data_IF_983557376086
#
_entry.id   IF_983557376086
#
_cell.length_a   1.000
_cell.length_b   1.000
_cell.length_c   1.000
_cell.angle_alpha   90.00
_cell.angle_beta   90.00
_cell.angle_gamma   90.00
#
_symmetry.space_group_name_H-M   'P 1'
#
loop_
_entity.id
_entity.type
_entity.pdbx_description
1 polymer ?
#
# COMPACT_ATOMS: atom_id res chain seq x y z
N UNK A 1 22.48 -2.17 -3.40
CA UNK A 1 22.27 -1.35 -4.71
C UNK A 1 23.37 -0.90 -5.28
N UNK A 2 24.36 -0.07 -4.86
CA UNK A 2 25.56 0.35 -5.49
C UNK A 2 25.95 -0.19 -6.58
N UNK A 3 26.85 -1.37 -6.11
CA UNK A 3 27.39 -2.43 -6.77
C UNK A 3 26.39 -3.14 -8.25
N UNK A 4 24.91 -3.23 -7.68
CA UNK A 4 24.04 -3.75 -8.89
C UNK A 4 24.28 -2.33 -10.10
N UNK A 5 23.61 -1.16 -9.15
CA UNK A 5 23.64 0.02 -10.34
C UNK A 5 25.06 -0.23 -11.03
N UNK A 6 26.15 -0.11 -10.60
CA UNK A 6 27.29 -0.38 -11.14
C UNK A 6 27.50 -0.70 -12.30
N UNK A 7 26.64 -2.20 -11.98
CA UNK A 7 27.29 -3.16 -13.02
C UNK A 7 26.11 -3.10 -14.23
N UNK A 8 25.08 -2.87 -14.10
CA UNK A 8 23.78 -2.82 -15.11
C UNK A 8 24.07 -1.01 -15.79
N UNK A 9 24.83 -0.04 -14.88
CA UNK A 9 25.00 1.09 -15.91
C UNK A 9 24.30 1.94 -15.71
N UNK A 10 23.23 1.68 -14.81
CA UNK A 10 21.86 2.68 -14.59
C UNK A 10 22.30 4.15 -14.81
N UNK A 11 21.41 4.56 -15.22
CA UNK A 11 21.43 6.16 -15.89
C UNK A 11 20.18 6.79 -14.42
N UNK A 12 19.21 6.17 -13.88
CA UNK A 12 18.10 6.41 -12.56
C UNK A 12 17.92 5.00 -12.06
N UNK A 13 17.55 5.59 -11.09
CA UNK A 13 17.12 4.41 -9.61
C UNK A 13 15.58 5.00 -9.49
N UNK A 14 14.92 3.70 -9.45
CA UNK A 14 13.65 4.06 -8.83
C UNK A 14 13.62 3.28 -7.96
N UNK A 15 12.57 3.71 -6.69
CA UNK A 15 11.86 2.93 -5.02
C UNK A 15 10.98 2.60 -4.88
N UNK A 16 10.69 2.45 -3.79
CA UNK A 16 9.21 3.21 -3.04
C UNK A 16 9.63 3.54 -1.70
N UNK A 17 8.59 4.37 -1.26
CA UNK A 17 8.63 5.09 -0.08
C UNK A 17 8.95 4.21 1.22
N UNK A 18 9.21 2.93 1.29
CA UNK A 18 9.77 1.75 2.14
C UNK A 18 10.75 1.03 1.83
N UNK A 19 11.74 1.86 0.51
CA UNK A 19 12.80 1.34 0.36
C UNK A 19 14.12 2.38 0.29
N UNK A 20 14.81 3.07 1.49
CA UNK A 20 15.36 4.17 1.35
C UNK A 20 16.62 3.84 1.45
N UNK A 21 17.42 2.58 1.20
CA UNK A 21 18.72 2.40 1.06
C UNK A 21 18.86 2.64 -1.03
N UNK A 22 17.82 2.68 -1.57
CA UNK A 22 18.08 2.95 -3.01
C UNK A 22 18.59 4.78 -2.80
N UNK A 23 17.64 5.37 -2.17
CA UNK A 23 18.02 6.79 -1.78
C UNK A 23 19.88 7.13 -1.49
N UNK A 24 20.02 6.29 -1.13
CA UNK A 24 21.31 6.61 -0.33
C UNK A 24 22.28 6.21 -1.57
N UNK A 25 22.03 5.02 -2.32
CA UNK A 25 22.92 4.57 -3.24
C UNK A 25 22.54 5.81 -4.42
N UNK A 26 21.54 6.56 -4.56
CA UNK A 26 21.35 7.75 -5.10
C UNK A 26 22.85 8.78 -5.04
N UNK A 27 22.38 9.01 -3.91
CA UNK A 27 23.81 10.46 -3.75
C UNK A 27 24.83 9.91 -3.84
N UNK A 28 25.33 8.40 -3.73
CA UNK A 28 26.63 7.46 -3.79
C UNK A 28 27.32 7.74 -5.25
N UNK A 29 26.15 7.63 -6.16
CA UNK A 29 26.78 7.48 -7.59
C UNK A 29 26.12 8.92 -8.33
N UNK A 30 25.56 9.55 -7.60
CA UNK A 30 25.14 11.14 -8.37
C UNK A 30 24.22 10.61 -9.32
N UNK A 31 23.03 10.02 -9.09
CA UNK A 31 22.37 9.31 -10.00
C UNK A 31 20.88 9.68 -9.83
N UNK A 32 20.33 10.31 -10.95
CA UNK A 32 18.69 10.39 -10.68
C UNK A 32 17.87 9.37 -9.88
N UNK A 33 16.61 9.73 -9.15
CA UNK A 33 16.28 9.03 -8.33
C UNK A 33 14.52 9.35 -8.44
N UNK A 34 13.50 8.35 -8.46
CA UNK A 34 12.26 8.73 -8.50
C UNK A 34 11.42 7.34 -7.75
N UNK A 35 10.76 7.94 -6.66
CA UNK A 35 9.98 7.72 -5.67
C UNK A 35 8.71 7.35 -5.78
N UNK A 36 8.52 5.88 -5.94
CA UNK A 36 6.94 5.49 -5.75
C UNK A 36 6.39 5.37 -4.69
N UNK A 37 5.20 6.12 -4.82
CA UNK A 37 4.40 6.47 -3.44
C UNK A 37 3.17 5.64 -3.36
N UNK A 38 2.61 5.78 -2.12
CA UNK A 38 1.42 4.93 -1.80
C UNK A 38 -0.15 5.99 -2.71
N UNK A 39 -1.34 5.50 -2.53
CA UNK A 39 -2.31 6.61 -2.76
C UNK A 39 -2.78 7.97 -2.39
N UNK A 40 -2.04 7.99 -1.52
CA UNK A 40 -1.81 9.89 -0.81
C UNK A 40 -1.01 9.75 -0.49
N UNK A 41 -0.55 11.51 -0.66
CA UNK A 41 1.10 11.86 -0.09
C UNK A 41 0.50 11.66 1.56
N UNK A 42 1.88 11.24 2.09
CA UNK A 42 1.92 10.68 3.62
C UNK A 42 2.42 12.00 4.48
N UNK A 43 3.02 13.31 3.90
CA UNK A 43 3.96 14.15 4.54
C UNK A 43 3.60 15.53 4.54
N UNK A 44 3.70 16.36 4.66
CA UNK A 44 3.17 17.55 4.87
C UNK A 44 3.07 18.34 3.34
N UNK A 45 1.74 19.37 3.63
CA UNK A 45 1.68 19.96 2.41
C UNK A 45 2.14 21.26 2.59
N UNK A 46 2.12 21.67 1.22
CA UNK A 46 2.86 23.08 1.01
C UNK A 46 2.03 24.46 1.74
N UNK A 47 0.56 24.06 1.79
CA UNK A 47 -0.29 24.72 2.12
C UNK A 47 -1.79 24.08 1.98
N UNK A 48 -2.76 24.34 2.51
CA UNK A 48 -4.53 23.78 2.79
C UNK A 48 -4.10 22.48 3.73
N UNK A 49 -4.64 21.61 3.40
CA UNK A 49 -5.41 20.47 3.60
C UNK A 49 -6.04 20.96 5.27
N UNK A 50 -7.42 21.57 5.10
CA UNK A 50 -8.04 22.03 6.13
C UNK A 50 -8.87 20.95 6.34
N UNK A 51 -9.30 20.81 7.70
CA UNK A 51 -10.54 20.07 8.13
C UNK A 51 -9.96 18.37 7.97
N UNK A 52 -8.44 18.31 7.87
CA UNK A 52 -7.71 17.10 7.96
C UNK A 52 -7.90 16.75 9.62
N UNK A 53 -8.84 15.78 9.45
CA UNK A 53 -8.80 14.93 10.78
C UNK A 53 -7.40 14.67 11.84
N UNK A 54 -7.40 14.70 12.96
CA UNK A 54 -6.68 13.88 13.81
C UNK A 54 -6.53 12.00 13.51
N UNK A 55 -6.75 11.78 12.38
CA UNK A 55 -6.43 10.15 12.28
C UNK A 55 -5.06 9.92 12.15
N UNK A 56 -5.01 9.27 13.23
CA UNK A 56 -3.72 8.92 14.08
C UNK A 56 -2.27 9.86 13.90
N UNK A 57 -1.41 9.59 12.98
CA UNK A 57 -0.11 10.73 13.21
C UNK A 57 -0.71 11.68 12.35
N UNK A 58 -0.13 12.81 12.75
CA UNK A 58 -0.13 14.03 11.41
C UNK A 58 1.17 13.56 10.75
N UNK A 59 0.41 14.67 9.62
CA UNK A 59 1.57 14.83 8.74
C UNK A 59 2.77 15.36 8.75
N UNK A 60 3.36 16.39 10.03
CA UNK A 60 4.01 16.66 10.66
C UNK A 60 5.32 15.71 11.48
N UNK A 61 4.26 14.83 12.36
CA UNK A 61 5.01 13.85 13.15
C UNK A 61 5.66 13.03 12.20
N UNK A 62 4.90 12.49 11.11
CA UNK A 62 5.64 11.70 9.84
C UNK A 62 6.85 12.12 9.06
N UNK A 63 6.37 13.47 8.52
CA UNK A 63 7.54 14.38 8.03
C UNK A 63 8.97 14.45 9.38
N UNK A 64 8.57 14.62 10.50
CA UNK A 64 10.31 14.56 11.30
C UNK A 64 10.41 13.50 11.71
N UNK A 65 9.75 12.35 11.60
CA UNK A 65 10.07 11.23 12.09
C UNK A 65 11.37 10.61 10.43
N UNK A 66 10.56 10.48 9.42
CA UNK A 66 11.24 10.13 7.93
C UNK A 66 12.39 10.91 7.96
N UNK A 67 12.74 12.18 8.20
CA UNK A 67 13.61 12.83 8.16
C UNK A 67 14.76 12.29 9.25
N UNK A 68 14.70 12.15 10.74
CA UNK A 68 15.30 11.44 11.51
C UNK A 68 15.67 10.27 10.44
N UNK A 69 14.78 9.54 10.30
CA UNK A 69 15.44 7.69 10.13
C UNK A 69 16.10 8.11 8.70
N UNK A 70 16.09 8.84 7.86
CA UNK A 70 17.01 9.44 7.01
C UNK A 70 18.54 9.41 6.98
N UNK A 71 18.49 10.60 8.32
CA UNK A 71 19.86 11.10 8.64
C UNK A 71 20.91 10.02 9.13
N UNK A 72 19.73 9.33 10.07
CA UNK A 72 20.70 8.24 10.91
C UNK A 72 20.62 6.94 9.90
N UNK A 73 19.99 6.68 8.92
CA UNK A 73 20.65 6.04 7.83
C UNK A 73 21.57 5.87 7.08
N UNK A 74 22.09 7.58 6.55
CA UNK A 74 22.88 8.24 6.29
C UNK A 74 24.23 8.11 6.96
N UNK A 75 24.38 8.52 8.42
CA UNK A 75 25.48 8.11 9.02
C UNK A 75 26.14 6.86 9.30
N UNK A 76 24.96 5.81 9.10
CA UNK A 76 25.61 4.60 8.89
C UNK A 76 25.97 4.57 7.62
N UNK A 77 26.06 4.91 7.16
CA UNK A 77 26.57 4.86 5.17
C UNK A 77 27.37 5.18 5.45
N UNK A 78 28.36 6.41 6.45
CA UNK A 78 29.20 7.44 5.89
C UNK A 78 28.87 8.15 5.50
N UNK A 79 27.68 8.52 4.86
CA UNK A 79 27.39 10.09 5.09
C UNK A 79 27.55 10.84 6.06
N UNK A 80 27.59 12.67 5.83
CA UNK A 80 26.91 13.17 6.73
C UNK A 80 25.34 13.09 7.14
N UNK A 81 25.37 13.04 8.30
CA UNK A 81 23.44 13.07 8.99
C UNK A 81 22.73 14.37 7.81
N UNK A 82 23.85 15.60 8.05
CA UNK A 82 22.84 16.99 7.61
C UNK A 82 23.44 17.32 5.80
N UNK A 83 22.91 17.62 5.24
CA UNK A 83 23.24 18.11 3.75
C UNK A 83 22.92 16.70 2.76
N UNK A 84 21.66 16.51 3.07
CA UNK A 84 20.83 15.85 1.98
C UNK A 84 21.06 16.36 0.82
N UNK A 85 21.30 15.84 -0.77
CA UNK A 85 21.30 16.55 -1.92
C UNK A 85 19.94 16.94 -2.03
N UNK A 86 18.65 16.61 -1.23
CA UNK A 86 17.34 17.03 -1.27
C UNK A 86 16.64 18.30 0.06
N UNK A 87 18.05 18.76 0.84
CA UNK A 87 17.30 19.18 1.80
C UNK A 87 16.82 18.77 2.80
N UNK A 88 15.39 19.16 3.05
CA UNK A 88 14.83 19.28 4.77
C UNK A 88 13.53 18.67 3.83
N UNK A 89 13.20 17.79 2.40
CA UNK A 89 11.97 17.17 2.23
C UNK A 89 11.83 15.99 2.72
N UNK A 90 11.04 15.35 3.10
CA UNK A 90 10.52 14.08 2.93
C UNK A 90 10.79 13.13 1.93
N UNK A 91 11.43 12.08 2.13
CA UNK A 91 11.26 10.95 1.25
C UNK A 91 11.64 11.74 -0.30
N UNK A 92 12.57 12.42 -0.24
CA UNK A 92 12.63 13.83 -1.58
C UNK A 92 13.47 13.28 -2.87
N UNK A 93 13.23 11.94 -3.41
CA UNK A 93 14.00 11.50 -4.37
C UNK A 93 13.12 12.94 -5.33
N UNK A 94 14.29 13.22 -7.02
CA UNK A 94 14.17 13.86 -7.79
C UNK A 94 12.72 14.28 -8.33
N UNK A 95 11.89 12.51 -7.89
CA UNK A 95 10.51 13.01 -8.15
C UNK A 95 9.34 11.99 -6.85
N UNK A 96 8.51 12.38 -6.50
CA UNK A 96 7.54 11.28 -5.74
C UNK A 96 6.39 11.10 -6.82
N UNK A 97 6.20 10.01 -7.37
CA UNK A 97 5.16 8.99 -8.27
C UNK A 97 3.99 8.49 -7.14
N UNK A 98 2.89 9.53 -6.98
CA UNK A 98 1.76 8.96 -6.21
C UNK A 98 0.70 7.95 -6.90
N UNK A 99 0.30 6.78 -6.55
CA UNK A 99 -0.32 6.38 -7.23
C UNK A 99 -1.57 6.15 -7.34
N UNK A 100 -2.13 7.30 -6.45
CA UNK A 100 -3.65 7.75 -6.40
C UNK A 100 -4.33 8.93 -7.71
N UNK A 101 -5.31 9.56 -7.18
CA UNK A 101 -5.92 10.44 -7.99
C UNK A 101 -5.64 11.55 -7.16
N UNK A 102 -5.54 13.34 -7.47
CA UNK A 102 -5.40 14.49 -6.84
C UNK A 102 -6.91 14.47 -6.09
N UNK A 103 -8.19 13.63 -6.42
CA UNK A 103 -8.96 13.72 -5.56
C UNK A 103 -9.15 12.59 -3.86
N UNK A 104 -8.27 12.12 -4.18
CA UNK A 104 -8.09 11.42 -2.75
C UNK A 104 -7.03 12.38 -1.67
N UNK A 105 -6.87 13.54 -2.20
CA UNK A 105 -6.18 14.44 -0.96
C UNK A 105 -7.49 15.37 -0.41
N UNK A 106 -6.80 15.86 0.60
CA UNK A 106 -7.86 16.82 1.91
C UNK A 106 -8.04 18.09 0.78
N UNK A 107 -9.36 18.14 0.40
CA UNK A 107 -9.29 19.83 -0.31
C UNK A 107 -8.23 21.07 0.01
N UNK A 108 -8.10 21.53 -1.20
CA UNK A 108 -6.77 22.73 -1.04
C UNK A 108 -5.98 22.17 -0.74
N UNK A 109 -5.30 21.27 -0.60
CA UNK A 109 -3.66 20.87 -0.36
C UNK A 109 -3.46 20.95 -1.23
N UNK A 110 -2.17 21.59 -1.35
CA UNK A 110 -1.06 21.65 -2.24
C UNK A 110 0.04 21.05 -2.02
N UNK A 111 0.68 19.97 -2.78
CA UNK A 111 2.15 19.59 -3.02
C UNK A 111 2.99 19.89 -3.11
N UNK A 112 4.42 19.13 -2.62
CA UNK A 112 5.40 20.07 -3.47
C UNK A 112 6.02 19.85 -4.76
N UNK A 113 6.35 20.50 -5.57
CA UNK A 113 6.20 20.53 -6.57
C UNK A 113 6.97 19.14 -7.57
N UNK A 114 7.48 18.54 -6.78
CA UNK A 114 7.93 17.18 -7.58
C UNK A 114 7.37 16.10 -7.32
N UNK A 115 6.00 16.05 -6.28
CA UNK A 115 5.26 15.11 -6.34
C UNK A 115 3.89 15.23 -7.58
N UNK A 116 3.61 14.03 -7.78
CA UNK A 116 3.09 13.78 -8.47
C UNK A 116 2.42 12.49 -8.71
N UNK A 117 0.65 12.94 -9.39
CA UNK A 117 -0.49 11.38 -9.44
C UNK A 117 0.14 10.86 -10.75
N UNK A 118 0.54 9.52 -10.24
CA UNK A 118 0.36 9.10 -11.86
C UNK A 118 -0.87 7.80 -11.73
N UNK A 119 -1.83 7.82 -11.12
CA UNK A 119 -2.43 6.68 -11.22
C UNK A 119 -2.34 5.59 -11.01
N UNK A 120 -3.04 4.57 -10.74
CA UNK A 120 -2.97 2.89 -9.88
C UNK A 120 -1.99 2.44 -10.58
N UNK A 121 -1.23 2.36 -11.51
CA UNK A 121 -0.30 1.40 -11.63
C UNK A 121 -0.71 -0.15 -11.60
N UNK A 122 -2.03 -0.31 -12.63
CA UNK A 122 -2.28 -1.72 -12.00
C UNK A 122 -1.90 -2.82 -13.01
N UNK A 123 -0.16 -2.65 -12.57
CA UNK A 123 0.07 -4.21 -13.43
C UNK A 123 0.23 -5.31 -12.55
N UNK A 124 0.19 -6.00 -12.99
CA UNK A 124 -0.16 -7.15 -12.38
C UNK A 124 0.27 -9.08 -13.25
N UNK A 125 1.02 -9.73 -12.41
CA UNK A 125 0.89 -10.95 -13.16
C UNK A 125 -0.07 -11.47 -13.83
N UNK A 126 0.17 -12.23 -15.15
CA UNK A 126 -1.27 -13.06 -15.55
C UNK A 126 -1.45 -14.14 -14.51
N UNK A 127 -2.78 -14.60 -14.31
CA UNK A 127 -3.08 -15.95 -13.32
C UNK A 127 -2.46 -17.12 -14.31
N UNK A 128 -1.97 -18.00 -13.94
CA UNK A 128 -1.59 -19.12 -14.39
C UNK A 128 -2.78 -19.72 -14.70
N UNK A 129 -3.09 -20.90 -15.97
CA UNK A 129 -4.31 -21.41 -16.50
C UNK A 129 -4.93 -22.32 -15.71
N UNK A 130 -6.54 -22.07 -15.15
CA UNK A 130 -7.37 -22.37 -14.57
C UNK A 130 -7.78 -22.02 -13.28
N UNK A 131 -6.62 -20.93 -12.74
CA UNK A 131 -6.62 -20.70 -11.46
C UNK A 131 -7.69 -19.71 -11.11
N UNK A 132 -8.25 -19.01 -11.54
CA UNK A 132 -9.31 -18.20 -11.54
C UNK A 132 -10.81 -18.56 -11.95
N UNK A 133 -10.75 -19.54 -12.71
CA UNK A 133 -12.19 -20.65 -12.82
C UNK A 133 -12.35 -21.17 -11.34
N UNK A 134 -11.33 -21.54 -11.04
CA UNK A 134 -10.61 -22.41 -9.69
C UNK A 134 -11.85 -21.79 -8.23
N UNK A 135 -11.43 -20.30 -8.25
CA UNK A 135 -12.00 -19.37 -7.36
C UNK A 135 -13.63 -19.68 -8.05
N UNK A 136 -13.55 -18.84 -9.15
CA UNK A 136 -15.02 -18.89 -9.66
C UNK A 136 -15.35 -19.95 -9.11
N UNK A 137 -15.47 -21.20 -9.45
CA UNK A 137 -16.19 -22.22 -9.29
C UNK A 137 -16.08 -22.77 -7.89
N UNK A 138 -15.27 -22.44 -6.73
CA UNK A 138 -15.56 -22.39 -5.53
C UNK A 138 -16.46 -21.40 -4.79
N UNK A 139 -16.68 -20.20 -5.10
CA UNK A 139 -17.55 -19.06 -5.06
C UNK A 139 -19.07 -19.31 -5.29
N UNK A 140 -19.01 -19.75 -6.28
CA UNK A 140 -20.37 -20.36 -7.23
C UNK A 140 -21.37 -21.85 -6.05
N UNK A 141 -20.56 -22.38 -5.63
CA UNK A 141 -21.25 -23.78 -4.91
C UNK A 141 -22.10 -22.84 -3.85
N UNK A 142 -21.86 -21.84 -3.29
CA UNK A 142 -22.40 -21.41 -1.89
C UNK A 142 -24.03 -20.54 -2.63
N UNK A 143 -23.71 -19.78 -4.13
CA UNK A 143 -24.36 -19.06 -4.13
C UNK A 143 -24.53 -17.88 -3.81
N UNK A 144 -23.84 -17.52 -2.60
CA UNK A 144 -23.70 -16.41 -1.28
C UNK A 144 -22.78 -15.69 -1.99
N UNK A 145 -23.14 -13.79 -2.08
CA UNK A 145 -22.09 -12.47 -2.39
C UNK A 145 -20.94 -12.65 -1.56
N UNK A 146 -19.71 -12.30 -2.50
CA UNK A 146 -18.73 -12.66 -2.07
C UNK A 146 -18.20 -11.06 -1.59
N UNK A 147 -17.58 -11.32 -0.70
CA UNK A 147 -16.11 -10.41 0.24
C UNK A 147 -14.88 -10.83 -0.64
N UNK A 148 -14.49 -9.68 -0.73
CA UNK A 148 -12.99 -10.00 -1.16
C UNK A 148 -12.17 -9.45 0.35
N UNK A 149 -11.54 -9.80 1.20
CA UNK A 149 -10.63 -9.46 1.81
C UNK A 149 -9.10 -8.90 2.25
N UNK A 150 -8.59 -8.63 1.99
CA UNK A 150 -7.63 -7.88 2.03
C UNK A 150 -7.15 -7.34 3.12
N UNK A 151 -6.62 -7.59 4.77
CA UNK A 151 -5.94 -7.20 5.67
C UNK A 151 -4.54 -6.62 6.02
N UNK A 152 -3.84 -7.33 4.92
CA UNK A 152 -2.07 -7.39 5.29
C UNK A 152 -1.97 -7.92 6.30
N UNK A 153 -0.28 -7.76 6.70
CA UNK A 153 -0.06 -7.75 7.74
C UNK A 153 -1.07 -6.30 8.93
N UNK A 154 -1.23 -7.54 10.23
CA UNK A 154 -1.75 -6.28 10.93
C UNK A 154 -0.60 -6.82 12.55
N UNK A 155 0.24 -5.41 12.02
CA UNK A 155 1.77 -4.99 13.34
C UNK A 155 1.23 -5.17 14.69
N UNK A 156 -0.05 -4.77 15.10
CA UNK A 156 -0.23 -4.56 16.52
C UNK A 156 -1.98 -4.75 16.62
N UNK A 157 -2.18 -5.85 17.43
CA UNK A 157 -3.87 -6.41 17.12
C UNK A 157 -3.66 -7.61 17.48
N UNK A 158 -5.23 -8.37 18.14
CA UNK A 158 -5.54 -9.50 18.07
C UNK A 158 -5.57 -10.17 16.66
N UNK A 159 -5.57 -11.38 16.58
CA UNK A 159 -6.09 -11.70 14.73
C UNK A 159 -7.66 -11.48 14.64
N UNK A 160 -7.63 -10.96 13.24
CA UNK A 160 -8.93 -11.00 12.95
C UNK A 160 -9.98 -12.27 12.32
N UNK A 161 -9.06 -13.29 12.50
CA UNK A 161 -9.94 -14.62 12.17
C UNK A 161 -11.27 -14.82 13.21
N UNK A 162 -11.07 -14.63 14.64
CA UNK A 162 -12.57 -14.55 15.05
C UNK A 162 -13.92 -13.91 14.34
N UNK A 163 -13.54 -12.83 13.77
CA UNK A 163 -14.28 -12.13 13.55
C UNK A 163 -14.98 -12.39 12.34
N UNK A 164 -14.12 -12.87 11.45
CA UNK A 164 -14.01 -13.10 10.33
C UNK A 164 -14.27 -14.50 10.11
N UNK A 165 -14.63 -15.47 11.06
CA UNK A 165 -14.99 -16.77 11.27
C UNK A 165 -16.70 -16.42 11.93
N UNK A 166 -17.01 -15.71 12.67
CA UNK A 166 -18.32 -15.33 13.29
C UNK A 166 -19.24 -14.65 12.28
N UNK A 167 -18.59 -13.81 11.33
CA UNK A 167 -19.54 -13.53 9.96
C UNK A 167 -19.86 -13.99 9.04
N UNK A 168 -18.75 -15.13 8.72
CA UNK A 168 -18.74 -15.76 7.65
C UNK A 168 -19.42 -17.33 7.95
N UNK A 169 -19.55 -17.82 9.02
CA UNK A 169 -20.18 -19.07 9.62
C UNK A 169 -21.30 -19.17 9.86
N UNK A 170 -22.30 -19.67 8.60
CA UNK A 170 -24.24 -19.05 8.21
C UNK A 170 -24.17 -18.21 7.98
N UNK A 171 -23.77 -17.04 8.17
CA UNK A 171 -23.91 -15.66 7.43
C UNK A 171 -24.62 -15.46 6.27
N UNK A 172 -24.87 -14.27 5.36
CA UNK A 172 -24.77 -13.96 4.09
C UNK A 172 -24.35 -13.70 2.93
N UNK A 173 -22.99 -13.87 3.51
CA UNK A 173 -21.60 -13.54 2.53
C UNK A 173 -20.92 -14.57 2.72
N UNK A 174 -20.54 -15.06 1.48
CA UNK A 174 -18.90 -15.75 2.04
C UNK A 174 -17.39 -14.94 1.56
N UNK A 175 -16.34 -15.31 1.78
CA UNK A 175 -15.10 -14.66 2.12
C UNK A 175 -14.09 -15.20 1.05
N UNK A 176 -13.39 -14.35 -0.23
CA UNK A 176 -12.02 -14.90 -0.24
C UNK A 176 -10.89 -13.88 0.29
N UNK A 177 -10.05 -14.11 1.42
CA UNK A 177 -9.01 -13.65 2.39
C UNK A 177 -7.82 -13.93 1.50
N UNK A 178 -7.76 -13.08 1.21
CA UNK A 178 -5.89 -12.84 0.70
C UNK A 178 -4.97 -13.26 2.04
N UNK A 179 -4.10 -14.15 1.84
CA UNK A 179 -3.20 -14.22 3.28
C UNK A 179 -1.92 -13.58 3.32
N UNK A 180 -1.70 -13.04 2.33
CA UNK A 180 -0.35 -12.15 1.83
C UNK A 180 0.68 -12.75 2.63
N UNK A 181 1.38 -12.12 3.40
CA UNK A 181 2.33 -12.64 4.13
C UNK A 181 2.29 -13.18 5.39
N UNK A 182 1.20 -13.39 6.26
CA UNK A 182 0.63 -13.43 7.36
C UNK A 182 0.99 -15.13 7.62
N UNK A 183 1.24 -15.65 8.43
CA UNK A 183 1.87 -16.90 8.59
C UNK A 183 0.65 -18.28 8.99
N UNK A 184 -0.64 -18.21 9.28
CA UNK A 184 -1.35 -18.60 9.76
C UNK A 184 -2.99 -18.53 9.69
N UNK A 185 -3.76 -18.74 8.77
CA UNK A 185 -4.51 -18.45 8.27
C UNK A 185 -5.56 -19.48 9.27
N UNK A 186 -6.41 -19.51 9.95
CA UNK A 186 -7.46 -20.11 10.78
C UNK A 186 -8.97 -20.25 10.37
N UNK A 187 -9.24 -20.52 9.25
CA UNK A 187 -10.73 -20.19 8.89
C UNK A 187 -11.97 -21.34 9.59
N UNK A 188 -12.69 -21.46 10.68
CA UNK A 188 -13.57 -22.25 11.37
C UNK A 188 -13.93 -23.43 10.37
N UNK A 189 -14.36 -24.56 11.22
CA UNK A 189 -15.08 -25.11 10.42
C UNK A 189 -16.81 -25.01 9.78
N UNK A 190 -17.16 -24.90 9.04
CA UNK A 190 -18.31 -24.38 8.13
C UNK A 190 -18.28 -22.98 7.56
N UNK A 191 -17.34 -22.13 8.02
CA UNK A 191 -17.24 -21.01 7.67
C UNK A 191 -17.12 -20.63 5.90
N UNK A 192 -17.90 -19.96 5.40
CA UNK A 192 -17.87 -19.79 3.98
C UNK A 192 -16.27 -18.91 3.83
N UNK A 193 -15.36 -19.46 3.50
CA UNK A 193 -14.22 -18.92 3.49
C UNK A 193 -13.18 -19.58 3.03
N UNK A 194 -12.54 -18.67 1.94
CA UNK A 194 -12.18 -19.37 0.67
C UNK A 194 -10.98 -18.89 1.12
N UNK A 195 -9.53 -19.61 1.30
CA UNK A 195 -7.97 -18.80 1.67
C UNK A 195 -7.45 -18.48 0.71
N UNK A 196 -6.93 -17.56 0.24
CA UNK A 196 -5.84 -17.35 -0.91
C UNK A 196 -4.52 -16.68 -0.98
N UNK A 197 -3.43 -17.06 -2.02
CA UNK A 197 -2.26 -16.42 -2.06
C UNK A 197 -2.18 -15.97 -3.32
N UNK A 198 -2.38 -15.29 -4.00
CA UNK A 198 -2.33 -15.06 -5.24
C UNK A 198 -1.12 -13.60 -5.48
N UNK A 199 -0.12 -13.82 -6.69
CA UNK A 199 0.07 -12.82 -6.85
C UNK A 199 -0.06 -11.07 -7.56
N UNK A 200 -1.58 -11.64 -7.95
CA UNK A 200 -2.94 -10.78 -9.04
C UNK A 200 -4.10 -11.11 -8.07
N UNK A 201 -4.22 -9.79 -7.94
CA UNK A 201 -5.98 -9.30 -6.90
C UNK A 201 -6.69 -9.35 -7.99
N UNK A 202 -6.66 -8.48 -9.28
CA UNK A 202 -8.00 -7.73 -9.94
C UNK A 202 -8.43 -8.88 -10.59
N UNK A 203 -8.69 -9.55 -10.82
CA UNK A 203 -9.67 -11.23 -10.82
C UNK A 203 -10.53 -11.54 -9.61
N UNK A 204 -9.94 -11.36 -8.57
CA UNK A 204 -10.49 -11.43 -7.12
C UNK A 204 -11.51 -10.05 -6.86
N UNK A 205 -10.90 -9.25 -7.18
CA UNK A 205 -11.91 -7.96 -7.25
C UNK A 205 -13.00 -7.93 -8.07
N UNK A 206 -12.25 -8.22 -9.36
CA UNK A 206 -13.57 -8.61 -10.42
C UNK A 206 -14.75 -9.40 -9.95
N UNK A 207 -14.67 -10.65 -8.48
CA UNK A 207 -15.70 -11.45 -8.59
C UNK A 207 -16.05 -10.96 -7.70
N UNK A 208 -16.05 -10.11 -6.82
CA UNK A 208 -16.19 -9.58 -5.47
C UNK A 208 -17.67 -8.20 -5.35
N UNK A 209 -18.71 -8.57 -4.61
CA UNK A 209 -19.53 -7.65 -3.92
C UNK A 209 -19.23 -6.37 -3.78
N UNK A 210 -17.77 -6.65 -2.75
CA UNK A 210 -17.71 -5.89 -2.03
C UNK A 210 -16.24 -6.10 -1.40
N UNK A 211 -15.40 -4.96 -1.58
CA UNK A 211 -13.92 -5.07 -0.73
C UNK A 211 -13.83 -4.69 0.45
N UNK A 212 -13.35 -5.94 1.10
CA UNK A 212 -13.08 -5.39 3.25
C UNK A 212 -11.30 -5.31 2.85
N UNK A 213 -10.77 -4.51 3.33
CA UNK A 213 -9.30 -3.61 3.49
C UNK A 213 -9.11 -3.38 4.86
N UNK A 214 -7.48 -3.17 5.19
CA UNK A 214 -7.19 -2.27 6.19
C UNK A 214 -6.94 -0.77 5.89
N UNK A 215 -7.11 -0.98 4.43
CA UNK A 215 -7.16 0.48 4.02
C UNK A 215 -5.37 0.66 3.13
N UNK A 216 -4.60 -0.38 3.12
CA UNK A 216 -3.54 0.08 2.10
C UNK A 216 -3.89 0.17 0.39
N UNK A 217 -2.54 0.89 -0.23
CA UNK A 217 -3.07 1.92 -1.36
C UNK A 217 -3.80 0.45 -2.63
N UNK A 218 -2.68 -0.64 -2.28
CA UNK A 218 -3.13 -1.81 -3.41
C UNK A 218 -4.73 -2.26 -3.43
N UNK A 219 -5.74 -2.43 -2.41
CA UNK A 219 -7.00 -3.01 -2.16
C UNK A 219 -7.84 -2.00 -2.37
N UNK A 220 -7.52 -0.70 -1.77
CA UNK A 220 -7.82 0.58 -2.22
C UNK A 220 -7.98 0.91 -3.43
N UNK A 221 -7.15 1.03 -4.26
CA UNK A 221 -7.44 1.24 -5.93
C UNK A 221 -7.77 0.37 -6.74
N UNK A 222 -7.72 -0.83 -6.19
CA UNK A 222 -7.93 -2.22 -7.01
C UNK A 222 -9.53 -1.82 -7.18
N UNK A 223 -10.20 -1.88 -5.94
CA UNK A 223 -12.01 -1.32 -5.54
C UNK A 223 -12.30 -0.84 -6.20
N UNK A 224 -11.69 0.88 -6.15
CA UNK A 224 -12.56 2.52 -6.90
C UNK A 224 -11.95 2.38 -8.44
N UNK A 225 -10.57 1.73 -8.99
CA UNK A 225 -10.66 0.99 -10.31
C UNK A 225 -12.05 0.55 -11.25
N UNK A 226 -12.41 -0.68 -10.15
CA UNK A 226 -13.38 -1.12 -10.55
C UNK A 226 -14.77 -1.34 -10.28
N UNK A 227 -15.21 0.29 -9.33
CA UNK A 227 -16.25 0.42 -8.78
C UNK A 227 -16.87 -0.68 -8.00
N UNK A 228 -16.10 -1.12 -6.99
CA UNK A 228 -16.31 -1.57 -5.84
C UNK A 228 -16.51 -0.83 -4.86
N UNK A 229 -17.73 -1.49 -4.13
CA UNK A 229 -18.06 -0.53 -2.55
C UNK A 229 -16.96 -1.46 -1.98
N UNK A 230 -16.31 -0.75 -0.78
CA UNK A 230 -15.10 -0.69 -0.10
C UNK A 230 -15.44 -0.90 0.99
N UNK A 231 -14.78 -1.18 2.40
CA UNK A 231 -15.57 -1.23 3.80
C UNK A 231 -13.36 -1.55 4.41
N UNK A 232 -13.32 -0.12 5.26
CA UNK A 232 -12.00 -0.37 5.71
C UNK A 232 -12.32 -0.51 7.37
N UNK A 233 -10.95 -1.13 7.49
CA UNK A 233 -10.46 -1.28 9.22
C UNK A 233 -9.26 -1.17 8.88
N UNK A 234 -8.61 0.29 9.68
CA UNK A 234 -7.28 0.65 9.53
C UNK A 234 -6.98 -0.12 10.75
N UNK A 235 -5.70 -0.59 10.27
CA UNK A 235 -4.96 -1.06 11.60
C UNK A 235 -3.37 -0.58 11.19
N UNK A 236 -3.34 0.51 10.91
CA UNK A 236 -1.86 1.63 11.03
C UNK A 236 -1.32 2.42 9.85
N UNK A 237 0.10 3.02 10.00
CA UNK A 237 0.84 3.75 8.87
C UNK A 237 -0.51 4.43 8.20
N UNK A 238 -0.34 4.35 6.63
CA UNK A 238 -0.99 5.38 6.13
C UNK A 238 -2.08 5.12 5.96
N UNK A 239 -2.95 3.96 6.52
CA UNK A 239 -4.52 3.32 6.44
C UNK A 239 -5.66 4.20 7.09
N UNK A 240 -4.89 5.21 7.84
CA UNK A 240 -6.21 6.12 8.73
C UNK A 240 -6.34 7.31 7.62
N UNK A 241 -5.57 7.35 6.75
CA UNK A 241 -5.38 8.42 5.80
C UNK A 241 -6.28 8.34 4.25
N UNK A 242 -7.18 6.90 4.40
CA UNK A 242 -7.32 6.00 3.14
C UNK A 242 -8.71 6.00 3.26
#
# INVERSE_FOLDING_TARGET
TVQAARADRADLLITSVLCHGTLLAAEVLDLPVVVVGLSVHLWDYRAGGDDEPPLGRPRLNRTREMRQQYAEVREQAGLPACGSRWGDDPLPGDALLLRGDPALEYPGAELPDRVRHVGPLRWEPKPGPGEVEAVREHVARSGKPVVYVHLGRVFEGGSRWPHLNETFTGGRFQAVVEQGRSPSPEPAPGADILTVRKPWMGPLVDLADIVLTSGTSAPVLAALVRGRPLAASPNGSEQPLL
#
